data_IF_689311025848
#
_entry.id   IF_689311025848
#
_cell.length_a   1.000
_cell.length_b   1.000
_cell.length_c   1.000
_cell.angle_alpha   90.00
_cell.angle_beta   90.00
_cell.angle_gamma   90.00
#
_symmetry.space_group_name_H-M   'P 1'
#
loop_
_entity.id
_entity.type
_entity.pdbx_description
1 polymer ?
#
# COMPACT_ATOMS: atom_id res chain seq x y z
N UNK A 1 9.20 3.44 -12.01
CA UNK A 1 10.25 4.36 -11.35
C UNK A 1 9.92 5.43 -11.24
N UNK A 2 8.94 5.76 -10.42
CA UNK A 2 8.28 7.48 -10.07
C UNK A 2 9.08 8.44 -9.84
N UNK A 3 8.27 9.40 -10.44
CA UNK A 3 9.33 11.03 -10.25
C UNK A 3 9.16 11.83 -8.76
N UNK A 4 9.98 12.80 -8.54
CA UNK A 4 9.43 13.40 -7.95
C UNK A 4 8.39 14.48 -7.38
N UNK A 5 7.78 14.52 -8.94
CA UNK A 5 6.76 15.40 -9.04
C UNK A 5 5.75 14.17 -8.24
N UNK A 6 5.66 13.19 -8.84
CA UNK A 6 4.40 12.13 -8.34
C UNK A 6 4.64 11.52 -6.82
N UNK A 7 5.83 12.27 -5.86
CA UNK A 7 5.49 12.27 -4.63
C UNK A 7 4.44 13.42 -4.13
N UNK A 8 5.27 14.35 -4.64
CA UNK A 8 4.19 15.73 -4.04
C UNK A 8 2.94 16.02 -5.04
N UNK A 9 2.46 15.10 -5.85
CA UNK A 9 0.54 14.92 -6.51
C UNK A 9 0.30 14.11 -5.85
N UNK A 10 0.92 13.25 -4.41
CA UNK A 10 0.61 12.52 -3.58
C UNK A 10 0.91 12.63 -2.24
N UNK A 11 1.33 13.24 -2.04
CA UNK A 11 1.74 13.83 -0.49
C UNK A 11 0.51 13.62 0.28
N UNK A 12 -0.72 13.46 0.24
CA UNK A 12 -2.08 13.85 1.19
C UNK A 12 -2.02 12.30 1.37
N UNK A 13 -1.71 11.23 0.18
CA UNK A 13 -1.59 9.68 0.59
C UNK A 13 -0.98 8.96 1.15
N UNK A 14 0.49 9.58 1.10
CA UNK A 14 1.44 9.24 1.59
C UNK A 14 1.32 9.69 3.04
N UNK A 15 1.19 10.72 3.57
CA UNK A 15 1.09 11.31 4.44
C UNK A 15 -0.53 10.32 5.81
N UNK A 16 -1.52 10.11 4.71
CA UNK A 16 -2.31 8.90 5.31
C UNK A 16 -1.50 7.56 5.41
N UNK A 17 -0.48 6.96 4.78
CA UNK A 17 -0.23 5.86 4.60
C UNK A 17 0.86 5.32 5.76
N UNK A 18 1.37 6.86 5.95
CA UNK A 18 2.65 6.85 7.22
C UNK A 18 1.73 7.00 8.03
N UNK A 19 0.76 6.94 8.29
CA UNK A 19 -0.72 7.83 9.75
C UNK A 19 -0.56 6.06 10.22
N UNK A 20 -1.10 5.23 8.96
CA UNK A 20 -2.10 3.89 8.80
C UNK A 20 -0.88 3.03 9.57
N UNK A 21 0.46 3.38 8.96
CA UNK A 21 1.60 2.06 9.50
C UNK A 21 1.81 2.39 10.26
N UNK A 22 1.99 3.93 11.20
CA UNK A 22 2.13 3.75 12.26
C UNK A 22 1.18 3.30 13.55
N UNK A 23 0.07 3.27 13.35
CA UNK A 23 -1.26 2.37 13.78
C UNK A 23 -0.80 0.99 13.68
N UNK A 24 -0.49 0.42 12.85
CA UNK A 24 -0.05 -0.51 12.91
C UNK A 24 1.24 -1.32 13.21
N UNK A 25 2.11 0.09 13.74
CA UNK A 25 3.61 -0.11 14.26
C UNK A 25 4.40 -1.11 13.04
N UNK A 26 4.35 -0.76 11.48
CA UNK A 26 5.22 -1.41 10.51
C UNK A 26 6.37 -0.99 10.46
N UNK A 27 7.38 -1.82 10.18
CA UNK A 27 8.45 -1.28 9.78
C UNK A 27 9.09 -0.27 8.72
N UNK A 28 10.29 0.21 8.70
CA UNK A 28 10.68 0.94 7.99
C UNK A 28 10.80 0.22 6.39
N UNK A 29 11.28 -0.41 6.67
CA UNK A 29 11.10 -1.63 5.38
C UNK A 29 9.82 -1.48 4.65
N UNK A 30 8.85 -1.92 5.53
CA UNK A 30 7.43 -2.39 4.98
C UNK A 30 7.01 -0.85 4.52
N UNK A 31 6.91 0.20 5.19
CA UNK A 31 6.86 1.33 4.69
C UNK A 31 7.60 1.88 3.21
N UNK A 32 8.75 1.75 3.26
CA UNK A 32 9.61 1.94 1.80
C UNK A 32 8.86 1.18 0.76
N UNK A 33 8.88 -0.25 1.42
CA UNK A 33 7.80 -1.53 -0.04
C UNK A 33 6.35 -0.55 -0.39
N UNK A 34 6.11 -0.14 0.52
CA UNK A 34 4.50 0.35 0.64
C UNK A 34 4.66 1.78 -0.55
N UNK A 35 5.17 2.70 -0.15
CA UNK A 35 5.46 3.58 -1.32
C UNK A 35 5.60 3.97 -2.42
N UNK A 36 6.95 2.12 -2.57
CA UNK A 36 7.40 2.27 -3.76
C UNK A 36 6.17 1.58 -4.48
N UNK A 37 5.70 0.80 -3.97
CA UNK A 37 4.50 -0.33 -5.02
C UNK A 37 3.26 0.90 -5.31
N UNK A 38 2.52 1.98 -4.50
CA UNK A 38 1.79 2.77 -4.48
C UNK A 38 2.05 3.60 -5.34
N UNK A 39 3.02 4.41 -5.51
CA UNK A 39 3.87 5.16 -6.24
C UNK A 39 3.79 4.84 -7.67
N UNK A 40 3.96 3.17 -8.12
CA UNK A 40 4.67 2.65 -9.12
C UNK A 40 3.15 2.78 -9.55
N UNK A 41 2.17 2.61 -9.08
CA UNK A 41 0.86 2.06 -9.82
C UNK A 41 -0.09 3.13 -9.11
N UNK A 42 0.15 4.66 -8.67
CA UNK A 42 -1.07 5.16 -8.73
C UNK A 42 -2.39 5.68 -9.27
N UNK A 43 -3.28 5.40 -9.26
CA UNK A 43 -4.60 5.23 -10.04
C UNK A 43 -5.11 7.01 -10.29
N UNK A 44 -5.49 7.17 -11.43
CA UNK A 44 -6.06 8.12 -12.23
C UNK A 44 -6.97 8.93 -11.38
N UNK A 45 -7.75 7.71 -10.51
CA UNK A 45 -9.35 8.23 -9.92
C UNK A 45 -8.82 8.24 -8.30
N UNK A 46 -8.98 9.57 -8.09
CA UNK A 46 -9.13 9.90 -6.51
C UNK A 46 -9.79 8.69 -5.24
N UNK A 47 -11.00 8.47 -5.75
CA UNK A 47 -11.47 7.45 -5.33
C UNK A 47 -11.08 6.27 -5.07
N UNK A 48 -9.76 5.82 -5.77
CA UNK A 48 -9.53 4.62 -6.02
C UNK A 48 -7.61 4.76 -5.32
N UNK A 49 -7.49 5.72 -5.34
CA UNK A 49 -5.96 6.11 -4.19
C UNK A 49 -5.96 5.46 -3.01
N UNK A 50 -7.24 5.72 -1.71
CA UNK A 50 -7.19 5.14 -0.85
C UNK A 50 -6.89 4.14 -1.01
N UNK A 51 -8.01 2.84 -1.66
CA UNK A 51 -7.85 1.51 -1.56
C UNK A 51 -6.29 1.18 -2.22
N UNK A 52 -5.92 1.40 -3.57
CA UNK A 52 -4.35 1.81 -3.81
C UNK A 52 -3.54 1.82 -2.77
N UNK A 53 -3.35 2.78 -2.44
CA UNK A 53 -2.17 3.12 -0.62
C UNK A 53 -2.35 1.72 0.17
N UNK A 54 -3.97 1.44 0.61
CA UNK A 54 -3.91 0.45 1.70
C UNK A 54 -3.49 -0.94 1.09
N UNK A 55 -3.94 -1.35 -0.36
CA UNK A 55 -3.60 -2.71 -0.93
C UNK A 55 -1.47 -2.29 -0.94
N UNK A 56 -1.01 -1.59 -1.39
CA UNK A 56 0.38 -1.36 -1.21
C UNK A 56 0.86 -1.47 -0.10
N UNK A 57 0.46 -0.82 1.70
CA UNK A 57 0.69 -1.06 2.92
C UNK A 57 0.65 -2.31 2.78
N UNK A 58 -0.63 -3.09 2.66
CA UNK A 58 -0.65 -4.34 3.05
C UNK A 58 0.38 -5.35 2.11
N UNK A 59 0.81 -5.28 0.90
CA UNK A 59 1.65 -5.63 -0.18
C UNK A 59 3.18 -5.59 1.10
N UNK A 60 3.27 -4.33 0.82
CA UNK A 60 4.93 -3.61 1.84
C UNK A 60 4.91 -4.49 3.03
N UNK A 61 3.94 -4.63 4.07
CA UNK A 61 4.09 -5.61 5.03
C UNK A 61 4.27 -6.98 4.93
N UNK A 62 3.58 -7.22 3.74
CA UNK A 62 3.81 -9.21 3.36
C UNK A 62 5.21 -9.10 2.84
N UNK A 63 5.54 -8.52 2.17
CA UNK A 63 7.14 -8.29 1.79
C UNK A 63 8.26 -8.05 2.81
N UNK A 64 7.77 -7.38 3.67
CA UNK A 64 8.67 -7.43 5.26
C UNK A 64 8.30 -8.17 6.47
N UNK A 65 7.97 -9.50 6.11
CA UNK A 65 7.51 -10.15 7.13
C UNK A 65 6.99 -9.78 8.38
N UNK A 66 6.04 -8.47 8.45
CA UNK A 66 5.65 -7.83 9.31
C UNK A 66 4.41 -8.18 10.07
N UNK A 67 3.54 -8.93 8.94
CA UNK A 67 2.51 -10.00 9.52
C UNK A 67 1.17 -9.17 10.28
N UNK A 68 0.42 -8.88 9.35
CA UNK A 68 -0.11 -7.72 9.40
C UNK A 68 -1.69 -8.27 8.64
N UNK A 69 -2.89 -8.63 9.02
CA UNK A 69 -4.15 -8.81 8.55
C UNK A 69 -4.35 -8.06 7.53
N UNK A 70 -5.07 -8.14 6.34
CA UNK A 70 -5.84 -7.40 5.24
C UNK A 70 -7.25 -6.56 6.72
N UNK A 71 -7.63 -6.96 7.36
CA UNK A 71 -8.64 -6.87 7.88
C UNK A 71 -8.28 -5.41 8.93
N UNK A 72 -6.90 -5.65 9.54
CA UNK A 72 -5.84 -4.50 10.33
C UNK A 72 -5.48 -3.72 9.28
N UNK A 73 -4.94 -3.83 8.32
CA UNK A 73 -4.57 -2.51 7.43
C UNK A 73 -6.36 -1.64 6.68
N UNK A 74 -7.17 -2.84 6.49
CA UNK A 74 -8.18 -1.59 6.34
C UNK A 74 -9.03 -1.02 7.18
N UNK A 75 -9.11 -1.93 8.48
CA UNK A 75 -9.28 -0.39 9.63
C UNK A 75 -8.29 0.60 9.96
N UNK A 76 -6.89 0.29 10.20
CA UNK A 76 -5.79 1.44 9.98
C UNK A 76 -6.17 2.74 8.49
N UNK A 77 -6.33 2.02 7.73
CA UNK A 77 -6.35 2.76 6.70
C UNK A 77 -8.33 3.33 6.23
N UNK A 78 -8.82 3.39 6.85
CA UNK A 78 -10.40 3.21 6.90
C UNK A 78 -11.04 3.09 5.23
N UNK A 79 -10.47 1.89 4.95
CA UNK A 79 -11.21 1.01 3.74
C UNK A 79 -11.93 -0.04 3.67
N UNK A 80 -12.50 -0.61 3.18
CA UNK A 80 -13.14 -1.69 3.32
C UNK A 80 -11.75 -3.48 2.91
N UNK A 81 -11.90 -3.99 3.67
CA UNK A 81 -10.74 -5.28 3.11
C UNK A 81 -10.98 -5.69 1.91
N UNK A 82 -12.28 -5.76 1.12
CA UNK A 82 -12.52 -6.13 0.22
C UNK A 82 -11.84 -5.67 -1.28
N UNK A 83 -11.21 -4.10 -0.24
CA UNK A 83 -10.38 -3.49 -1.47
C UNK A 83 -9.17 -3.18 -1.52
N UNK A 84 -8.48 -3.99 -0.26
CA UNK A 84 -7.28 -4.62 -0.52
C UNK A 84 -7.23 -6.35 -1.00
N UNK A 85 -8.01 -7.03 -0.78
CA UNK A 85 -8.05 -8.30 -1.31
C UNK A 85 -8.11 -8.21 -3.17
N UNK A 86 -8.86 -7.03 -3.49
CA UNK A 86 -8.60 -7.14 -4.92
C UNK A 86 -7.24 -6.93 -5.85
N UNK A 87 -6.49 -6.06 -4.72
CA UNK A 87 -5.08 -5.22 -5.14
C UNK A 87 -4.21 -5.71 -4.93
N UNK A 88 -4.09 -6.10 -3.95
CA UNK A 88 -3.04 -6.74 -3.46
C UNK A 88 -1.68 -7.26 -4.44
N UNK A 89 -2.39 -8.19 -5.05
CA UNK A 89 -1.58 -9.17 -5.93
C UNK A 89 -1.40 -8.70 -7.45
N UNK A 90 -2.05 -8.29 -7.39
CA UNK A 90 -1.88 -6.76 -9.32
C UNK A 90 -0.79 -5.75 -8.27
N UNK A 91 -0.68 -5.26 -7.30
CA UNK A 91 0.11 -4.34 -6.23
C UNK A 91 1.57 -4.97 -6.21
N UNK A 92 1.73 -6.22 -6.03
CA UNK A 92 2.84 -6.91 -5.70
C UNK A 92 3.72 -6.91 -7.50
N UNK A 93 2.93 -7.74 -8.37
CA UNK A 93 2.90 -8.20 -9.58
C UNK A 93 3.40 -6.80 -10.21
N UNK A 94 3.68 -5.85 -9.65
CA UNK A 94 3.62 -4.50 -10.73
C UNK A 94 5.06 -3.79 -10.06
N UNK A 95 5.34 -4.57 -8.90
CA UNK A 95 6.54 -4.72 -8.71
C UNK A 95 7.82 -5.26 -8.41
N UNK A 96 7.34 -6.55 -9.42
CA UNK A 96 7.94 -7.33 -9.84
C UNK A 96 8.37 -8.61 -9.11
N UNK A 97 7.42 -8.87 -8.04
CA UNK A 97 7.60 -9.50 -7.07
C UNK A 97 6.19 -11.21 -7.70
N UNK A 98 6.23 -11.72 -7.21
CA UNK A 98 5.52 -12.80 -7.39
C UNK A 98 4.69 -13.02 -6.41
N UNK A 99 3.21 -12.84 -6.34
CA UNK A 99 2.29 -13.50 -4.87
C UNK A 99 2.26 -14.68 -4.60
N UNK A 100 2.16 -15.23 -3.73
CA UNK A 100 2.13 -16.61 -2.89
C UNK A 100 0.51 -16.98 -3.79
N UNK A 101 1.11 -18.12 -4.02
CA UNK A 101 -0.02 -19.22 -4.66
C UNK A 101 -1.11 -19.66 -3.65
N UNK A 102 -1.09 -19.56 -2.50
CA UNK A 102 -1.78 -19.90 -1.44
C UNK A 102 -2.72 -19.52 -1.18
#
# INVERSE_FOLDING_TARGET
MYSARDQVENEEWLAEMEAAADRLDLSADARSYAVDMFLSSVPESDRSKGPAMAASLYAGALVASDGRSQTEVAEAADVSRLSIQQRWKDVLESAGLQPPTW
#
